data_IF_634406020438
#
_entry.id   IF_634406020438
#
_cell.length_a   1.000
_cell.length_b   1.000
_cell.length_c   1.000
_cell.angle_alpha   90.00
_cell.angle_beta   90.00
_cell.angle_gamma   90.00
#
_symmetry.space_group_name_H-M   'P 1'
#
loop_
_entity.id
_entity.type
_entity.pdbx_description
1 polymer ?
#
# COMPACT_ATOMS: atom_id res chain seq x y z
N UNK A 1 -1.95 -22.96 -9.31
CA UNK A 1 -0.85 -21.85 -9.43
C UNK A 1 -0.92 -21.34 -10.30
N UNK A 2 -0.67 -20.11 -10.68
CA UNK A 2 -0.41 -19.28 -11.88
C UNK A 2 0.19 -19.40 -12.77
N UNK A 3 -0.19 -19.10 -14.33
CA UNK A 3 0.55 -19.28 -15.48
C UNK A 3 1.38 -18.56 -15.85
N UNK A 4 1.45 -17.36 -15.16
CA UNK A 4 2.60 -16.22 -14.39
C UNK A 4 3.22 -16.53 -13.70
N UNK A 5 4.29 -15.72 -13.73
CA UNK A 5 5.46 -15.39 -12.75
C UNK A 5 5.09 -14.36 -11.30
N UNK A 6 3.14 -14.18 -11.07
CA UNK A 6 2.63 -13.50 -10.82
C UNK A 6 1.76 -13.68 -8.94
N UNK A 7 2.28 -13.24 -8.23
CA UNK A 7 1.64 -13.59 -6.98
C UNK A 7 -0.30 -13.66 -7.55
N UNK A 8 -1.02 -14.68 -7.16
CA UNK A 8 -2.59 -15.02 -6.87
C UNK A 8 -2.90 -13.64 -5.98
N UNK A 9 -4.17 -13.19 -6.34
CA UNK A 9 -5.02 -12.28 -5.32
C UNK A 9 -5.58 -12.91 -4.18
N UNK A 10 -5.49 -14.58 -4.15
CA UNK A 10 -5.67 -15.05 -3.17
C UNK A 10 -4.81 -15.47 -2.13
N UNK A 11 -3.38 -15.40 -2.66
CA UNK A 11 -2.52 -15.11 -2.00
C UNK A 11 -2.16 -13.65 -1.31
N UNK A 12 -2.36 -13.03 -1.62
CA UNK A 12 -2.16 -11.57 -1.33
C UNK A 12 -3.20 -11.41 -0.29
N UNK A 13 -4.60 -12.01 -0.04
CA UNK A 13 -6.14 -11.73 0.64
C UNK A 13 -5.26 -12.80 2.37
N UNK A 14 -4.78 -13.70 1.75
CA UNK A 14 -4.59 -14.73 3.04
C UNK A 14 -3.23 -14.49 3.52
N UNK A 15 -2.29 -12.96 3.49
CA UNK A 15 -1.44 -12.52 3.72
C UNK A 15 -0.20 -13.30 3.65
N UNK A 16 0.01 -13.85 2.20
CA UNK A 16 0.89 -14.95 2.21
C UNK A 16 2.22 -13.90 1.45
N UNK A 17 1.71 -12.62 0.96
CA UNK A 17 3.16 -11.88 0.21
C UNK A 17 3.31 -11.15 1.53
N UNK A 18 4.59 -11.44 2.09
CA UNK A 18 4.98 -11.13 3.52
C UNK A 18 6.57 -11.24 3.69
N UNK A 19 7.22 -10.45 4.53
CA UNK A 19 8.64 -10.56 5.21
C UNK A 19 8.17 -11.53 5.79
N UNK A 20 9.38 -12.49 5.52
CA UNK A 20 9.74 -13.82 7.05
C UNK A 20 9.56 -13.08 8.51
N UNK A 21 9.71 -11.75 8.65
CA UNK A 21 9.55 -11.74 10.44
C UNK A 21 8.98 -11.17 10.61
N UNK A 22 7.83 -10.45 10.00
CA UNK A 22 6.29 -10.71 10.58
C UNK A 22 5.93 -12.03 11.04
N UNK A 23 5.87 -13.07 10.11
CA UNK A 23 5.95 -14.24 10.41
C UNK A 23 6.51 -14.98 11.51
N UNK A 24 7.83 -14.39 11.77
CA UNK A 24 8.58 -14.74 13.08
C UNK A 24 8.29 -14.40 14.25
N UNK A 25 7.52 -12.90 14.27
CA UNK A 25 7.19 -12.02 15.31
C UNK A 25 5.60 -12.03 15.74
N UNK A 26 4.85 -13.00 14.55
CA UNK A 26 3.78 -13.34 14.56
C UNK A 26 3.86 -15.18 15.41
N UNK A 27 4.38 -15.52 15.16
CA UNK A 27 4.66 -16.98 15.94
C UNK A 27 5.39 -16.36 17.50
N UNK A 28 6.18 -15.90 17.65
CA UNK A 28 7.07 -15.14 19.36
C UNK A 28 5.65 -15.11 20.00
N UNK A 29 5.04 -13.97 19.20
CA UNK A 29 3.92 -13.46 20.32
C UNK A 29 2.80 -14.36 20.69
N UNK A 30 2.22 -15.07 19.63
CA UNK A 30 1.77 -16.69 19.50
C UNK A 30 2.16 -17.72 20.53
N UNK A 31 3.59 -17.64 21.02
CA UNK A 31 3.71 -18.33 21.97
C UNK A 31 3.68 -17.73 23.45
N UNK A 32 4.19 -16.63 23.14
CA UNK A 32 3.79 -16.02 24.80
C UNK A 32 2.61 -15.32 25.02
N UNK A 33 1.54 -15.93 23.77
CA UNK A 33 0.17 -15.95 24.35
C UNK A 33 -0.47 -14.02 24.39
N UNK A 34 0.68 -13.35 23.48
CA UNK A 34 0.41 -11.71 23.48
C UNK A 34 -0.29 -11.76 22.29
N UNK A 35 -1.08 -10.75 22.56
CA UNK A 35 -1.92 -9.83 21.12
C UNK A 35 -2.46 -8.46 21.45
N UNK A 36 -1.16 -7.68 21.55
CA UNK A 36 -1.10 -6.22 21.84
C UNK A 36 -2.46 -5.07 21.02
N UNK A 37 -3.06 -4.20 21.39
CA UNK A 37 -4.09 -3.42 20.45
C UNK A 37 -2.89 -2.40 20.42
N UNK A 38 -2.76 -1.87 18.93
CA UNK A 38 -1.97 -1.12 18.72
C UNK A 38 -2.36 -0.19 17.49
N UNK A 39 -2.01 0.96 17.51
CA UNK A 39 -2.23 1.75 16.17
C UNK A 39 -0.59 2.15 15.62
N UNK A 40 -0.99 1.52 13.82
CA UNK A 40 0.12 1.63 13.14
C UNK A 40 -0.09 2.86 12.45
N UNK A 41 1.17 3.66 11.91
CA UNK A 41 1.03 4.48 10.72
C UNK A 41 1.58 4.47 10.16
N UNK A 42 1.51 4.83 8.50
CA UNK A 42 1.89 4.59 7.43
C UNK A 42 2.33 6.02 6.86
N UNK A 43 3.63 6.58 6.92
CA UNK A 43 4.76 7.30 6.26
C UNK A 43 5.53 7.00 5.18
N UNK A 44 6.02 8.21 4.52
CA UNK A 44 7.40 8.13 3.71
C UNK A 44 8.37 8.95 4.53
N UNK A 45 9.29 7.88 4.69
CA UNK A 45 10.97 8.50 5.35
C UNK A 45 11.59 9.02 4.03
N UNK A 46 10.90 9.03 3.47
CA UNK A 46 11.96 9.59 1.58
C UNK A 46 10.79 9.81 0.62
N UNK A 47 10.86 11.07 0.04
CA UNK A 47 10.51 11.34 -0.98
C UNK A 47 11.34 11.92 -1.99
N UNK A 48 11.00 11.02 -3.57
CA UNK A 48 11.84 12.11 -5.26
C UNK A 48 12.17 13.18 -4.83
N UNK A 49 11.03 13.98 -4.58
CA UNK A 49 10.69 15.32 -4.47
C UNK A 49 10.15 15.74 -3.15
N UNK A 50 10.11 17.40 -2.96
CA UNK A 50 9.19 17.57 -1.80
C UNK A 50 8.67 17.20 -1.28
N UNK A 51 6.92 16.52 -2.15
CA UNK A 51 5.69 16.11 -2.00
C UNK A 51 5.38 14.62 -3.25
N UNK A 52 4.36 14.40 -2.52
CA UNK A 52 3.77 13.07 -3.11
C UNK A 52 2.06 13.10 -3.21
N UNK A 53 1.50 12.39 -4.38
CA UNK A 53 0.36 11.86 -4.35
C UNK A 53 -0.26 11.46 -3.69
N UNK A 54 -0.87 10.97 -2.80
CA UNK A 54 -1.63 9.73 -2.06
C UNK A 54 -2.64 8.91 -2.79
N UNK A 55 -2.01 7.35 -3.13
CA UNK A 55 -3.30 6.82 -3.78
C UNK A 55 -2.87 5.25 -3.63
N UNK A 56 -3.76 4.63 -3.92
CA UNK A 56 -3.39 3.29 -3.53
C UNK A 56 -4.46 2.70 -2.48
N UNK A 57 -5.22 3.08 -1.89
CA UNK A 57 -6.47 3.15 -0.38
C UNK A 57 -7.00 1.97 -0.99
N UNK A 58 -7.99 2.24 -1.82
CA UNK A 58 -8.96 1.18 -2.31
C UNK A 58 -8.12 -0.55 -2.32
N UNK A 59 -7.04 -0.33 -2.72
CA UNK A 59 -6.60 -1.80 -2.71
C UNK A 59 -6.23 -2.24 -1.27
N UNK A 60 -5.82 -1.52 -0.51
CA UNK A 60 -5.63 -1.07 0.84
C UNK A 60 -6.62 -1.75 1.93
N UNK A 61 -7.77 -1.11 1.23
CA UNK A 61 -9.41 -0.81 2.25
C UNK A 61 -10.01 -2.82 1.44
N UNK A 62 -9.68 -3.15 0.33
CA UNK A 62 -10.26 -4.27 -0.28
C UNK A 62 -9.01 -5.34 0.42
N UNK A 63 -7.94 -5.06 0.67
CA UNK A 63 -6.93 -6.47 1.22
C UNK A 63 -7.63 -6.34 2.90
N UNK A 64 -7.78 -5.37 4.00
CA UNK A 64 -8.18 -5.12 5.18
C UNK A 64 -9.80 -5.36 5.08
N UNK A 65 -10.32 -6.22 4.32
CA UNK A 65 -11.91 -5.99 4.23
C UNK A 65 -12.14 -7.34 5.06
N UNK A 66 -12.95 -7.32 6.06
CA UNK A 66 -13.38 -8.61 6.71
C UNK A 66 -12.46 -9.12 8.16
N UNK A 67 -11.48 -8.14 8.27
CA UNK A 67 -10.24 -8.05 9.57
C UNK A 67 -10.98 -7.50 10.35
N UNK A 68 -10.58 -7.80 11.87
CA UNK A 68 -10.89 -6.45 12.96
C UNK A 68 -10.19 -5.48 13.29
N UNK A 69 -10.53 -4.80 12.16
CA UNK A 69 -8.83 -3.06 12.39
C UNK A 69 -10.14 -1.90 12.10
N UNK A 70 -9.69 -1.06 12.76
CA UNK A 70 -10.52 0.31 12.04
C UNK A 70 -9.41 1.38 11.10
N UNK A 71 -9.18 1.72 9.95
CA UNK A 71 -8.91 2.30 9.09
C UNK A 71 -9.15 3.40 8.99
N UNK A 72 -7.89 4.43 9.16
CA UNK A 72 -7.97 5.94 8.90
C UNK A 72 -6.80 6.19 7.56
N UNK A 73 -7.63 7.23 7.00
CA UNK A 73 -6.66 7.65 5.47
C UNK A 73 -6.74 9.15 5.25
N UNK A 74 -5.61 9.16 5.02
CA UNK A 74 -6.11 10.82 3.53
C UNK A 74 -7.04 10.14 2.66
N UNK A 75 -7.72 11.04 1.88
CA UNK A 75 -8.38 11.05 0.41
C UNK A 75 -7.94 10.80 -0.51
N UNK A 76 -7.54 9.88 -1.47
CA UNK A 76 -6.84 9.32 -3.08
C UNK A 76 -6.58 10.84 -3.22
N UNK A 77 -5.49 11.56 -4.12
CA UNK A 77 -5.09 12.76 -4.55
C UNK A 77 -4.88 13.84 -3.19
N UNK A 78 -4.64 13.58 -2.53
CA UNK A 78 -4.63 14.51 -1.60
C UNK A 78 -2.95 14.95 -1.83
N UNK A 79 -2.13 15.45 -1.49
CA UNK A 79 -0.86 15.91 -1.80
C UNK A 79 -0.43 15.97 -0.26
N UNK A 80 0.72 14.78 -0.08
CA UNK A 80 1.62 14.86 1.20
C UNK A 80 2.98 15.26 1.24
N UNK A 81 3.55 15.41 2.12
CA UNK A 81 5.25 15.24 2.65
C UNK A 81 5.86 14.46 3.37
N UNK A 82 7.11 14.13 3.18
CA UNK A 82 8.07 13.77 4.34
C UNK A 82 7.07 13.51 5.56
N UNK A 83 7.15 12.50 6.16
CA UNK A 83 6.67 12.10 7.17
C UNK A 83 5.61 11.92 7.96
N UNK A 84 4.48 12.66 7.49
CA UNK A 84 2.99 12.63 7.64
C UNK A 84 2.50 11.66 7.33
N UNK A 85 1.85 11.32 8.38
CA UNK A 85 0.92 9.38 8.16
C UNK A 85 -0.18 10.24 7.41
N UNK A 86 0.06 9.08 6.03
CA UNK A 86 -1.00 9.27 5.25
C UNK A 86 -2.64 7.78 5.52
N UNK A 87 -1.67 6.80 6.04
CA UNK A 87 -2.85 5.79 6.69
C UNK A 87 -2.76 5.64 8.25
N UNK A 88 -3.57 5.04 9.15
CA UNK A 88 -3.64 4.58 10.35
C UNK A 88 -4.49 3.56 10.32
N UNK A 89 -3.62 2.08 10.98
CA UNK A 89 -4.52 1.14 11.16
C UNK A 89 -4.35 0.75 12.76
N UNK A 90 -5.55 0.82 13.51
CA UNK A 90 -5.59 0.11 14.74
C UNK A 90 -6.60 -1.32 14.59
N UNK A 91 -5.92 -1.79 15.37
CA UNK A 91 -6.50 -3.39 15.81
C UNK A 91 -5.94 -4.25 16.54
N UNK A 92 -5.68 -5.61 17.01
CA UNK A 92 -4.44 -6.34 17.57
C UNK A 92 -3.77 -6.29 16.18
N UNK A 93 -2.28 -6.51 16.93
CA UNK A 93 -0.97 -6.42 15.74
C UNK A 93 -1.15 -7.69 15.36
N UNK A 94 -1.44 -8.56 15.99
CA UNK A 94 -1.18 -10.58 14.81
C UNK A 94 -2.41 -10.58 14.08
N UNK A 95 -3.72 -9.35 14.15
CA UNK A 95 -4.48 -9.72 13.00
C UNK A 95 -4.13 -9.21 11.64
N UNK A 96 -3.08 -8.28 11.80
CA UNK A 96 -3.02 -7.66 10.31
C UNK A 96 -1.59 -7.56 10.05
N UNK A 97 -0.60 -7.76 10.67
CA UNK A 97 0.83 -7.39 11.29
C UNK A 97 1.50 -7.94 9.44
N UNK A 98 1.03 -9.79 9.08
CA UNK A 98 1.22 -10.15 7.78
C UNK A 98 1.27 -9.46 7.04
N UNK A 99 0.03 -8.14 6.82
CA UNK A 99 -0.58 -7.21 5.72
C UNK A 99 0.59 -5.94 5.04
N UNK A 100 1.44 -5.66 6.37
CA UNK A 100 2.38 -4.47 6.13
C UNK A 100 3.11 -4.63 4.42
N UNK A 101 4.00 -5.66 4.41
CA UNK A 101 4.30 -5.40 3.52
C UNK A 101 3.68 -5.38 2.01
N UNK A 102 2.32 -5.75 1.90
CA UNK A 102 1.29 -5.38 0.40
C UNK A 102 0.67 -4.29 0.73
N UNK A 103 0.28 -4.06 1.90
CA UNK A 103 -0.15 -2.91 2.41
C UNK A 103 0.60 -1.43 1.84
N UNK A 104 1.80 -1.52 1.92
CA UNK A 104 3.07 -0.77 1.14
C UNK A 104 3.13 -0.96 0.14
N UNK A 105 3.27 -2.00 -0.41
CA UNK A 105 3.50 -2.29 -1.99
C UNK A 105 2.17 -1.46 -2.76
N UNK A 106 0.85 -1.40 -2.70
CA UNK A 106 -0.51 -1.16 -3.05
C UNK A 106 -0.28 0.70 -2.79
N UNK A 107 0.05 1.40 -1.49
CA UNK A 107 0.40 2.58 -1.35
C UNK A 107 1.55 2.97 -2.35
N UNK A 108 2.76 2.49 -1.92
CA UNK A 108 4.02 3.06 -2.81
C UNK A 108 4.23 3.01 -4.04
N UNK A 109 3.18 2.33 -5.32
CA UNK A 109 3.31 1.87 -6.45
C UNK A 109 2.15 2.91 -7.15
N UNK A 110 1.05 2.89 -6.38
CA UNK A 110 0.44 3.97 -6.91
C UNK A 110 0.69 5.29 -6.66
N UNK A 111 1.01 5.52 -5.41
CA UNK A 111 1.59 6.96 -4.86
C UNK A 111 2.70 7.61 -5.97
N UNK A 112 3.61 6.48 -6.62
CA UNK A 112 4.61 6.70 -7.48
C UNK A 112 4.27 7.12 -8.15
N UNK A 113 3.07 6.07 -9.22
CA UNK A 113 2.59 6.72 -10.51
C UNK A 113 1.95 8.21 -10.76
N UNK A 114 0.49 8.32 -9.30
CA UNK A 114 0.42 9.52 -9.27
C UNK A 114 1.38 10.62 -9.29
N UNK A 115 2.21 10.50 -8.55
CA UNK A 115 3.08 12.17 -8.47
C UNK A 115 3.80 12.01 -9.14
N UNK A 116 3.77 11.28 -10.23
CA UNK A 116 4.97 11.15 -11.31
C UNK A 116 3.63 12.10 -12.66
N UNK A 117 2.12 11.95 -12.57
CA UNK A 117 1.15 11.39 -13.56
C UNK A 117 1.06 13.20 -12.89
N UNK A 118 1.46 13.64 -11.96
CA UNK A 118 0.77 15.55 -11.17
C UNK A 118 1.94 15.86 -11.96
N UNK A 119 3.24 16.07 -11.51
CA UNK A 119 4.78 16.55 -11.76
C UNK A 119 4.11 17.00 -13.42
N UNK A 120 3.39 15.71 -14.34
CA UNK A 120 3.70 15.82 -15.82
C UNK A 120 2.14 16.73 -16.41
N UNK A 121 1.80 16.70 -15.36
CA UNK A 121 -0.06 17.37 -15.76
C UNK A 121 0.82 19.17 -14.98
N UNK A 122 1.55 19.29 -14.20
CA UNK A 122 1.60 20.63 -13.59
C UNK A 122 2.76 20.63 -14.96
N UNK A 123 3.25 20.65 -15.21
CA UNK A 123 4.49 20.95 -16.43
C UNK A 123 3.78 21.45 -18.23
N UNK A 124 2.67 20.77 -18.60
CA UNK A 124 2.01 20.89 -19.56
C UNK A 124 1.20 21.29 -19.31
N UNK A 125 0.99 22.22 -18.32
CA UNK A 125 -0.17 23.22 -18.24
C UNK A 125 -1.48 22.83 -18.58
N UNK A 126 -2.19 24.13 -20.12
CA UNK A 126 -2.90 23.21 -20.46
C UNK A 126 -3.10 22.70 -21.76
N UNK A 127 -1.96 21.94 -22.35
CA UNK A 127 -1.65 20.98 -23.16
C UNK A 127 -2.14 19.98 -22.78
N UNK A 128 -3.01 18.83 -23.85
CA UNK A 128 -3.58 17.68 -23.33
C UNK A 128 -2.07 16.48 -22.80
N UNK A 129 -2.48 15.48 -22.04
CA UNK A 129 -1.31 14.64 -21.71
C UNK A 129 -2.34 13.22 -22.08
N UNK A 130 -1.19 12.81 -22.55
CA UNK A 130 -2.04 11.29 -23.04
C UNK A 130 -0.69 10.35 -22.71
N UNK A 131 -1.18 9.26 -22.25
CA UNK A 131 -0.23 7.88 -21.24
C UNK A 131 -0.32 6.66 -21.89
N UNK A 132 0.90 6.21 -22.92
CA UNK A 132 1.11 5.07 -23.84
C UNK A 132 1.71 3.90 -22.89
N UNK A 133 1.44 3.92 -21.66
CA UNK A 133 2.23 3.26 -20.61
C UNK A 133 1.94 1.89 -20.46
N UNK A 134 0.91 1.17 -21.35
CA UNK A 134 0.12 -0.10 -20.76
C UNK A 134 1.74 -0.78 -21.68
N UNK A 135 1.97 -1.07 -22.32
CA UNK A 135 3.16 -1.58 -23.35
C UNK A 135 4.36 -1.72 -22.66
N UNK A 136 4.32 -1.08 -21.34
CA UNK A 136 5.46 -0.66 -20.50
C UNK A 136 5.39 -1.41 -18.68
N UNK A 137 3.78 -1.91 -18.45
CA UNK A 137 3.37 -2.61 -17.43
C UNK A 137 3.59 -4.13 -17.49
N UNK A 138 3.50 -4.59 -16.77
CA UNK A 138 3.03 -6.56 -16.58
C UNK A 138 1.83 -6.12 -17.02
N UNK A 139 1.12 -7.03 -17.61
CA UNK A 139 -0.66 -7.46 -18.40
C UNK A 139 -1.11 -7.20 -17.11
N UNK A 140 -1.31 -8.17 -16.06
CA UNK A 140 -2.18 -7.62 -14.76
C UNK A 140 -2.55 -6.82 -14.60
N UNK A 141 -1.50 -5.47 -14.35
CA UNK A 141 -1.84 -4.09 -14.14
C UNK A 141 -2.24 -3.29 -15.37
N UNK A 142 -1.72 -3.46 -16.44
CA UNK A 142 -1.81 -2.34 -17.31
C UNK A 142 -3.35 -2.01 -18.36
N UNK A 143 -3.98 -2.68 -17.73
CA UNK A 143 -5.89 -2.47 -17.90
C UNK A 143 -6.41 -0.89 -17.13
#
# INVERSE_FOLDING_TARGET
>A
MGTFLTVSDEAIKNGECTDIYFIRTEEALKNDRINPHVVMEVTAASLPDSWAVFCGLSDVLALLDGLPVTVDAMPEGTVFHRNEPVLRIAGKYRDFCRYETAILGFLCHASGIATAAAHIRLAAGDRPVFSFGSRRQHPAIAA
#
